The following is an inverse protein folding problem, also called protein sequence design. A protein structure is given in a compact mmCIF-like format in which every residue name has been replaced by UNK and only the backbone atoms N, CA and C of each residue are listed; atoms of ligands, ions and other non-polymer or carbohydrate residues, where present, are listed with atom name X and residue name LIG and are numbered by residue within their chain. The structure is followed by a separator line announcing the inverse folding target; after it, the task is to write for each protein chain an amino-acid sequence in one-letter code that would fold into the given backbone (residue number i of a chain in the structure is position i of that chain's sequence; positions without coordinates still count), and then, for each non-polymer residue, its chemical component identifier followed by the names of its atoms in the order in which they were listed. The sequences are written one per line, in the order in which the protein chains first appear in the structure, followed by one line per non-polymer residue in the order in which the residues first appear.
data_IF_194897232596
#
_entry.id   IF_194897232596
#
_cell.length_a   1.000
_cell.length_b   1.000
_cell.length_c   1.000
_cell.angle_alpha   90.00
_cell.angle_beta   90.00
_cell.angle_gamma   90.00
#
_symmetry.space_group_name_H-M   'P 1'
#
loop_
_entity.id
_entity.type
_entity.pdbx_description
1 polymer ?
#
# COMPACT_ATOMS: atom_id res chain seq x y z
N UNK A 1 25.44 50.38 39.18
CA UNK A 1 26.28 50.05 38.66
C UNK A 1 26.15 49.88 37.15
N UNK A 2 26.83 50.51 36.24
CA UNK A 2 26.42 50.94 35.30
C UNK A 2 27.22 50.02 34.35
N UNK A 3 27.54 48.58 34.16
CA UNK A 3 28.22 47.71 32.94
C UNK A 3 27.75 46.34 33.13
N UNK A 4 26.78 46.32 33.57
CA UNK A 4 25.67 45.05 32.90
C UNK A 4 25.08 44.70 31.49
N UNK A 5 26.37 44.62 30.54
CA UNK A 5 25.53 44.70 29.01
C UNK A 5 24.98 43.19 29.09
N UNK A 6 23.97 42.86 29.79
CA UNK A 6 23.02 41.67 29.41
C UNK A 6 22.01 41.89 29.70
N UNK A 7 21.65 42.62 30.34
CA UNK A 7 20.25 42.87 31.01
C UNK A 7 19.61 44.52 29.83
N UNK A 8 18.80 44.59 29.32
CA UNK A 8 18.25 45.79 28.66
C UNK A 8 17.52 46.50 29.89
N UNK A 9 17.68 47.61 29.74
CA UNK A 9 16.58 48.74 30.73
C UNK A 9 15.07 48.50 30.47
N UNK A 10 14.75 48.23 29.11
CA UNK A 10 13.33 47.66 29.01
C UNK A 10 12.66 46.46 29.67
N UNK A 11 14.21 45.34 29.39
CA UNK A 11 13.68 44.35 30.10
C UNK A 11 13.03 44.50 31.43
N UNK A 12 14.36 45.64 32.23
CA UNK A 12 13.81 45.51 33.89
C UNK A 12 13.20 46.21 34.37
N UNK A 13 12.48 47.39 32.99
CA UNK A 13 11.26 47.56 33.27
C UNK A 13 9.87 46.71 33.60
N UNK A 14 9.89 45.94 32.46
CA UNK A 14 9.34 45.05 31.99
C UNK A 14 8.62 43.88 33.69
N UNK A 15 10.12 43.71 34.16
CA UNK A 15 10.44 42.97 35.06
C UNK A 15 9.70 43.27 36.17
N UNK A 16 10.03 44.65 36.73
CA UNK A 16 9.71 45.59 37.42
C UNK A 16 8.13 45.54 37.73
N UNK A 17 7.40 46.19 36.61
CA UNK A 17 5.76 45.65 36.50
C UNK A 17 5.18 44.51 36.54
N UNK A 18 6.15 43.33 35.94
CA UNK A 18 5.68 42.00 36.56
C UNK A 18 5.22 41.76 38.03
N UNK A 19 6.33 42.30 38.81
CA UNK A 19 6.56 42.04 39.70
C UNK A 19 5.59 42.65 41.09
N UNK A 20 5.71 43.83 41.22
CA UNK A 20 4.76 45.00 41.55
C UNK A 20 3.92 45.93 41.16
N UNK A 21 3.34 45.16 39.89
CA UNK A 21 1.81 45.82 39.22
C UNK A 21 0.97 44.91 38.35
N UNK A 22 1.34 43.55 38.63
CA UNK A 22 1.08 42.72 37.70
C UNK A 22 -0.47 42.29 37.51
N UNK A 23 -1.33 42.79 38.03
CA UNK A 23 -2.73 43.12 37.58
C UNK A 23 -2.92 43.85 36.28
N UNK A 24 -2.23 44.58 36.07
CA UNK A 24 -2.29 45.54 35.23
C UNK A 24 -1.66 45.17 33.67
N UNK A 25 -0.53 44.30 33.83
CA UNK A 25 -0.11 44.03 33.07
C UNK A 25 -0.62 42.83 31.88
N UNK A 26 -0.13 42.62 30.61
CA UNK A 26 -0.58 41.89 29.31
C UNK A 26 0.01 40.37 29.75
N UNK A 27 -0.58 39.71 29.02
CA UNK A 27 0.26 37.99 29.21
C UNK A 27 1.50 37.91 28.09
N UNK A 28 1.71 39.02 27.33
CA UNK A 28 3.00 38.72 26.61
C UNK A 28 4.01 39.60 26.97
N UNK A 29 3.95 40.49 28.09
CA UNK A 29 4.62 41.13 29.34
C UNK A 29 5.40 40.50 29.95
N UNK A 30 4.07 40.01 30.13
CA UNK A 30 4.23 38.85 32.02
C UNK A 30 3.26 37.77 31.49
N UNK A 31 4.08 36.65 31.78
CA UNK A 31 3.64 35.63 31.63
C UNK A 31 2.91 34.99 32.63
N UNK A 32 1.83 34.44 32.41
CA UNK A 32 0.81 33.58 33.51
C UNK A 32 1.06 32.48 34.79
N UNK A 33 1.79 33.58 35.84
CA UNK A 33 1.66 32.40 36.73
C UNK A 33 0.70 31.30 36.86
N UNK A 34 1.78 29.81 37.24
CA UNK A 34 0.70 28.87 38.10
C UNK A 34 0.10 28.94 39.08
N UNK A 35 0.13 29.64 39.67
CA UNK A 35 -0.48 29.43 41.08
C UNK A 35 -0.56 31.47 41.27
N UNK A 36 -2.38 31.33 41.79
CA UNK A 36 -2.95 33.11 42.60
C UNK A 36 -1.88 33.83 41.76
N UNK A 37 -2.03 33.72 39.82
CA UNK A 37 -2.22 34.96 39.14
C UNK A 37 -3.41 35.96 39.43
N UNK A 38 -3.73 37.27 39.86
CA UNK A 38 -4.36 38.04 39.61
C UNK A 38 -5.47 38.39 38.87
N UNK A 39 -4.62 37.40 37.71
CA UNK A 39 -5.36 38.03 36.10
C UNK A 39 -6.13 36.46 35.91
N UNK A 40 -5.99 35.54 36.84
CA UNK A 40 -6.75 34.28 36.27
C UNK A 40 -7.98 34.32 36.20
N UNK A 41 -8.63 33.70 34.94
CA UNK A 41 -10.04 34.30 34.51
C UNK A 41 -10.49 35.57 33.75
N UNK A 42 -9.39 36.18 33.30
CA UNK A 42 -9.25 37.42 32.67
C UNK A 42 -8.31 37.35 31.58
N UNK A 43 -7.28 38.15 31.86
CA UNK A 43 -6.41 38.26 30.70
C UNK A 43 -5.32 37.12 30.98
N UNK A 44 -5.55 36.19 32.37
CA UNK A 44 -4.96 35.03 32.24
C UNK A 44 -6.03 33.72 32.17
N UNK A 45 -5.63 32.59 31.46
CA UNK A 45 -6.82 31.54 31.75
C UNK A 45 -7.15 31.00 33.05
N UNK A 46 -8.17 31.05 33.53
CA UNK A 46 -8.58 30.17 34.88
C UNK A 46 -7.75 29.19 35.29
N UNK A 47 -7.77 28.82 36.44
CA UNK A 47 -7.00 27.61 37.19
C UNK A 47 -8.09 26.15 36.66
N UNK A 48 -7.17 25.28 36.50
CA UNK A 48 -8.51 24.05 36.56
C UNK A 48 -8.71 23.63 37.90
N UNK A 49 -10.35 23.38 37.73
CA UNK A 49 -10.79 23.46 39.37
C UNK A 49 -11.30 21.56 39.38
N UNK A 50 -10.91 21.61 38.33
CA UNK A 50 -11.93 19.98 38.53
C UNK A 50 -11.86 19.26 36.61
N UNK A 51 -11.70 17.61 37.11
CA UNK A 51 -11.13 17.09 35.92
C UNK A 51 -12.65 16.99 34.92
N UNK A 52 -13.57 17.85 35.27
CA UNK A 52 -15.25 17.97 34.63
C UNK A 52 -15.45 19.20 33.55
N UNK A 53 -14.33 20.11 34.07
CA UNK A 53 -14.72 21.34 33.22
C UNK A 53 -13.92 21.14 31.91
N UNK A 54 -14.71 21.13 30.76
CA UNK A 54 -13.95 21.08 29.08
C UNK A 54 -13.32 22.00 28.92
N UNK A 55 -13.15 23.22 29.79
CA UNK A 55 -12.48 23.83 28.65
C UNK A 55 -10.69 23.32 28.73
N UNK A 56 -10.13 22.82 27.81
CA UNK A 56 -8.25 22.37 27.66
C UNK A 56 -7.62 24.50 27.93
N UNK A 57 -8.58 25.15 28.18
CA UNK A 57 -7.63 26.18 28.14
C UNK A 57 -8.25 27.17 29.69
N UNK A 58 -7.42 26.36 30.78
CA UNK A 58 -7.22 26.52 31.96
C UNK A 58 -5.61 26.09 32.70
N UNK A 59 -5.45 26.73 33.18
CA UNK A 59 -3.83 26.57 34.02
C UNK A 59 -3.85 25.41 35.30
N UNK A 60 -3.12 24.24 35.22
CA UNK A 60 -2.59 23.51 36.61
C UNK A 60 -2.04 24.18 37.78
N UNK A 61 -2.63 24.44 38.67
CA UNK A 61 -2.09 24.84 40.08
C UNK A 61 -1.11 24.26 40.64
N UNK A 62 0.08 25.01 40.66
CA UNK A 62 1.36 24.21 41.44
C UNK A 62 0.83 23.85 43.14
N UNK A 63 0.17 24.60 43.49
CA UNK A 63 -0.33 24.82 45.01
C UNK A 63 -1.85 24.16 45.52
N UNK A 64 -2.68 23.45 43.85
CA UNK A 64 -3.82 22.98 44.45
C UNK A 64 -3.83 21.32 45.08
N UNK A 65 -4.71 21.77 46.10
CA UNK A 65 -4.88 20.52 47.02
C UNK A 65 -5.81 19.59 46.19
N UNK A 66 -7.24 20.36 45.95
CA UNK A 66 -8.26 19.63 45.19
C UNK A 66 -7.82 18.92 44.14
N UNK A 67 -7.38 19.58 42.82
CA UNK A 67 -6.38 19.17 41.81
C UNK A 67 -5.42 19.13 41.80
N UNK A 68 -4.27 18.59 42.27
CA UNK A 68 -2.98 18.06 42.25
C UNK A 68 -2.19 18.96 40.82
N UNK A 69 -1.10 19.57 40.31
CA UNK A 69 -0.74 20.15 39.12
C UNK A 69 0.06 18.69 38.42
N UNK A 70 0.19 17.55 39.06
CA UNK A 70 0.79 16.30 38.38
C UNK A 70 -0.37 15.15 37.37
N UNK A 71 -1.48 15.21 38.40
CA UNK A 71 -2.83 14.99 38.02
C UNK A 71 -3.67 15.89 37.02
N UNK A 72 -3.54 16.89 37.15
CA UNK A 72 -4.51 17.98 36.32
C UNK A 72 -3.65 17.95 34.99
N UNK A 73 -2.45 17.56 34.93
CA UNK A 73 -1.69 17.88 33.29
C UNK A 73 -1.92 16.71 32.89
N UNK A 74 -1.80 15.57 33.41
CA UNK A 74 -2.52 13.97 33.16
C UNK A 74 -3.85 13.81 32.60
N UNK A 75 -5.11 14.92 33.36
CA UNK A 75 -6.16 14.40 33.15
C UNK A 75 -6.67 15.77 31.89
N UNK A 76 -6.07 16.65 32.49
CA UNK A 76 -6.57 18.12 31.73
C UNK A 76 -6.65 17.81 29.87
N UNK A 77 -8.37 18.43 29.73
CA UNK A 77 -8.63 18.28 28.55
C UNK A 77 -9.35 16.91 28.01
N UNK A 78 -9.16 15.47 28.79
CA UNK A 78 -9.23 14.51 28.93
C UNK A 78 -10.94 14.65 28.96
N UNK A 79 -11.65 13.68 28.77
CA UNK A 79 -13.36 13.39 28.47
C UNK A 79 -13.13 12.50 30.01
N UNK A 80 -13.98 13.10 31.19
CA UNK A 80 -14.30 12.42 32.47
C UNK A 80 -15.74 11.97 32.50
N UNK A 81 -16.92 12.38 31.05
CA UNK A 81 -18.27 11.64 31.08
C UNK A 81 -17.84 10.54 30.50
N UNK A 82 -19.11 9.50 31.03
CA UNK A 82 -19.29 8.20 30.28
C UNK A 82 -19.09 8.26 29.31
N UNK A 83 -18.76 6.94 28.51
CA UNK A 83 -18.73 6.70 27.03
C UNK A 83 -19.94 6.12 26.38
N UNK A 84 -21.64 6.31 27.05
CA UNK A 84 -22.75 6.55 26.78
C UNK A 84 -23.09 7.90 26.81
N UNK A 85 -22.56 8.75 27.38
CA UNK A 85 -23.41 10.05 27.32
C UNK A 85 -22.82 10.67 26.04
N UNK A 86 -23.03 12.30 26.09
CA UNK A 86 -22.78 13.48 25.16
C UNK A 86 -22.44 14.56 25.34
N UNK A 87 -20.93 14.89 24.42
CA UNK A 87 -20.46 16.20 25.24
C UNK A 87 -20.95 17.45 24.03
N UNK A 88 -20.55 18.17 23.93
CA UNK A 88 -20.25 19.48 23.39
C UNK A 88 -19.48 19.04 22.32
N UNK A 89 -19.38 19.47 20.78
CA UNK A 89 -18.55 18.47 20.23
C UNK A 89 -16.68 19.15 20.35
N UNK A 90 -15.81 18.51 20.25
CA UNK A 90 -14.43 18.44 20.50
C UNK A 90 -14.45 19.41 21.63
N UNK A 91 -15.22 19.25 23.20
CA UNK A 91 -14.95 19.96 24.20
C UNK A 91 -14.06 18.80 25.29
N UNK A 92 -13.88 17.79 24.65
CA UNK A 92 -12.83 17.19 25.31
C UNK A 92 -12.40 16.23 24.41
N UNK A 93 -11.07 15.96 24.79
CA UNK A 93 -10.67 14.37 24.06
C UNK A 93 -10.73 13.14 24.71
N UNK A 94 -11.16 12.13 23.78
CA UNK A 94 -11.46 10.82 24.39
C UNK A 94 -10.48 10.02 24.82
N UNK A 95 -11.06 9.46 25.54
CA UNK A 95 -9.68 8.01 26.28
C UNK A 95 -10.01 6.62 26.20
N UNK A 96 -9.59 5.76 26.67
CA UNK A 96 -9.92 4.67 26.44
C UNK A 96 -10.88 3.80 27.33
N UNK A 97 -11.20 4.82 28.17
CA UNK A 97 -12.22 4.47 29.33
C UNK A 97 -13.19 5.19 28.60
N UNK A 98 -13.54 6.75 28.75
CA UNK A 98 -14.29 7.63 28.50
C UNK A 98 -14.22 8.34 27.31
N UNK A 99 -15.60 7.93 26.23
CA UNK A 99 -15.49 8.14 24.54
C UNK A 99 -16.71 8.86 24.34
N UNK A 100 -17.20 9.65 25.40
CA UNK A 100 -19.24 10.50 25.37
C UNK A 100 -18.74 10.37 23.08
N UNK A 101 -20.20 10.28 23.30
CA UNK A 101 -20.46 11.26 21.77
C UNK A 101 -20.05 12.67 21.65
N UNK A 102 -19.23 13.11 20.66
CA UNK A 102 -18.79 14.41 20.64
C UNK A 102 -17.63 14.45 21.20
N UNK A 103 -16.81 13.49 21.70
CA UNK A 103 -15.52 14.26 21.91
C UNK A 103 -14.35 14.04 21.05
N UNK A 104 -13.24 14.62 20.78
CA UNK A 104 -12.43 15.00 19.84
C UNK A 104 -11.06 13.97 20.27
N UNK A 105 -11.16 12.65 19.01
CA UNK A 105 -10.32 12.00 18.98
C UNK A 105 -8.98 12.26 19.32
N UNK A 106 -7.96 11.79 20.28
CA UNK A 106 -7.04 11.61 19.98
C UNK A 106 -5.61 11.77 18.64
N UNK A 107 -4.82 12.39 18.69
CA UNK A 107 -3.65 12.72 17.61
C UNK A 107 -3.20 11.65 17.76
N UNK A 108 -2.19 11.44 18.97
CA UNK A 108 -1.41 9.82 19.14
C UNK A 108 -1.95 8.74 18.75
N UNK A 109 -1.87 8.11 18.09
CA UNK A 109 -2.47 6.69 17.79
C UNK A 109 -2.52 6.21 19.18
N UNK A 110 -1.40 5.86 19.79
CA UNK A 110 -1.11 4.86 20.98
C UNK A 110 -2.44 5.30 21.90
N UNK A 111 -3.01 6.44 22.27
CA UNK A 111 -4.21 7.17 22.66
C UNK A 111 -5.77 5.98 22.10
N UNK A 112 -5.62 5.85 20.75
CA UNK A 112 -6.71 5.24 20.44
C UNK A 112 -7.17 3.76 20.84
N UNK A 113 -6.21 3.22 21.62
CA UNK A 113 -6.71 2.16 22.53
C UNK A 113 -7.85 1.83 23.15
N UNK A 114 -9.03 1.04 22.83
CA UNK A 114 -10.09 1.51 24.26
C UNK A 114 -11.13 2.27 23.19
N UNK A 115 -10.78 2.74 22.83
CA UNK A 115 -12.23 3.70 22.08
C UNK A 115 -12.63 3.02 20.59
N UNK A 116 -13.97 2.73 20.40
CA UNK A 116 -14.38 2.34 19.30
C UNK A 116 -14.55 3.17 17.73
N UNK A 117 -14.09 2.22 16.98
CA UNK A 117 -14.35 2.87 15.27
C UNK A 117 -15.59 4.11 15.55
N UNK A 118 -16.52 3.63 16.35
CA UNK A 118 -17.91 4.58 15.70
C UNK A 118 -17.66 5.99 16.86
N UNK A 119 -16.43 6.29 17.69
CA UNK A 119 -16.18 7.62 18.04
C UNK A 119 -15.22 7.95 17.28
N UNK A 120 -14.19 7.15 17.66
CA UNK A 120 -13.03 7.47 16.68
C UNK A 120 -12.71 6.84 15.23
N UNK A 121 -12.54 6.98 13.99
CA UNK A 121 -12.83 6.40 12.91
C UNK A 121 -11.09 5.72 12.89
N UNK A 122 -11.01 4.62 11.97
CA UNK A 122 -9.87 4.00 12.01
C UNK A 122 -9.10 4.89 11.50
N UNK A 123 -7.86 5.00 11.71
CA UNK A 123 -6.62 5.50 10.80
C UNK A 123 -6.05 4.73 9.29
N UNK A 124 -6.06 5.49 8.91
CA UNK A 124 -5.36 4.93 7.37
C UNK A 124 -3.96 4.44 7.04
N UNK A 125 -3.19 4.81 8.74
CA UNK A 125 -1.78 4.09 8.84
C UNK A 125 -1.58 4.19 10.49
N UNK A 126 -0.57 3.06 10.82
CA UNK A 126 -0.39 2.78 12.28
C UNK A 126 -1.35 2.76 13.10
N UNK A 127 -2.76 2.76 12.95
CA UNK A 127 -4.12 2.40 14.18
C UNK A 127 -3.83 1.17 14.87
N UNK A 128 -3.17 1.31 16.10
CA UNK A 128 -3.53 0.12 17.22
C UNK A 128 -4.58 -0.78 17.26
N UNK A 129 -5.60 -0.80 16.93
CA UNK A 129 -6.73 -1.29 16.76
C UNK A 129 -6.86 -1.80 15.39
N UNK A 130 -6.04 -1.64 14.48
CA UNK A 130 -5.97 -2.75 12.89
C UNK A 130 -5.89 -3.62 13.24
N UNK A 131 -6.56 -4.73 12.84
CA UNK A 131 -7.11 -6.22 12.86
C UNK A 131 -7.42 -6.68 14.01
N UNK A 132 -8.04 -6.22 15.47
CA UNK A 132 -8.50 -6.57 16.70
C UNK A 132 -10.11 -6.12 16.75
N UNK A 133 -10.88 -6.48 15.27
CA UNK A 133 -12.30 -6.34 15.25
C UNK A 133 -12.90 -4.85 15.19
N UNK A 134 -11.90 -3.79 15.79
CA UNK A 134 -12.23 -2.11 16.18
C UNK A 134 -12.60 -2.06 14.36
N UNK A 135 -10.61 -2.57 13.68
CA UNK A 135 -10.31 -1.84 12.73
C UNK A 135 -9.94 -3.30 11.44
N UNK A 136 -10.05 -2.74 10.47
CA UNK A 136 -9.79 -4.02 9.28
C UNK A 136 -7.96 -3.81 9.62
N UNK A 137 -7.58 -4.93 9.52
CA UNK A 137 -6.30 -5.34 9.05
C UNK A 137 -5.81 -4.12 7.98
N UNK A 138 -4.47 -3.79 8.17
CA UNK A 138 -3.44 -3.73 6.95
C UNK A 138 -3.44 -5.00 6.26
N UNK A 139 -3.49 -4.63 4.80
CA UNK A 139 -3.24 -5.48 3.69
C UNK A 139 -1.79 -6.16 3.74
N UNK A 140 -1.49 -6.79 3.64
CA UNK A 140 -0.36 -7.70 3.69
C UNK A 140 -0.10 -8.32 1.84
N UNK A 141 1.62 -7.79 1.54
CA UNK A 141 1.66 -8.37 0.27
C UNK A 141 1.76 -9.86 -0.04
N UNK A 142 1.30 -10.21 -1.06
CA UNK A 142 0.79 -12.05 -1.06
C UNK A 142 -0.22 -12.59 -0.30
N UNK A 143 -0.90 -11.65 1.18
CA UNK A 143 -1.46 -12.50 2.03
C UNK A 143 -2.53 -11.62 2.09
N UNK A 144 -3.36 -11.35 0.35
CA UNK A 144 -4.67 -10.70 0.40
C UNK A 144 -5.49 -10.82 1.42
N UNK A 145 -6.28 -10.63 1.57
CA UNK A 145 -7.97 -10.79 2.50
C UNK A 145 -8.93 -9.68 1.51
N UNK A 146 -10.15 -10.23 1.25
CA UNK A 146 -10.85 -8.85 0.89
C UNK A 146 -11.66 -7.72 1.68
N UNK A 147 -11.12 -8.57 2.99
CA UNK A 147 -11.66 -7.09 4.31
C UNK A 147 -10.61 -6.29 4.74
N UNK A 148 -8.88 -6.43 4.09
CA UNK A 148 -7.98 -5.86 4.93
C UNK A 148 -7.98 -4.13 3.80
N UNK A 149 -7.34 -3.31 4.77
CA UNK A 149 -7.54 -2.10 4.16
C UNK A 149 -5.89 -1.58 3.64
N UNK A 150 -5.89 -1.29 2.64
CA UNK A 150 -4.60 -0.51 2.42
C UNK A 150 -3.82 1.02 2.75
N UNK A 151 -2.79 0.49 3.74
CA UNK A 151 -2.26 1.36 4.17
C UNK A 151 -1.64 2.82 3.60
N UNK A 152 -1.84 4.07 3.91
CA UNK A 152 -1.51 5.13 2.88
C UNK A 152 -0.30 5.40 3.22
N UNK A 153 0.55 4.69 4.46
CA UNK A 153 2.12 5.14 4.91
C UNK A 153 2.72 4.21 4.65
N UNK A 154 2.49 2.96 4.14
CA UNK A 154 3.32 1.96 3.80
C UNK A 154 4.69 2.42 2.67
N UNK A 155 5.78 2.40 2.97
CA UNK A 155 6.82 2.83 1.92
C UNK A 155 7.08 0.97 1.00
N UNK A 156 6.63 -0.19 1.75
CA UNK A 156 6.74 -1.40 1.09
C UNK A 156 5.95 -1.84 0.48
N UNK A 157 4.75 -1.02 0.51
CA UNK A 157 3.64 -2.24 -0.45
C UNK A 157 2.46 -0.91 -0.16
N UNK A 158 3.13 0.18 -0.93
CA UNK A 158 2.09 1.19 -0.98
C UNK A 158 0.51 1.56 -1.36
N UNK A 159 -0.16 2.11 -1.52
CA UNK A 159 -1.45 2.10 -1.58
C UNK A 159 -2.28 1.86 -2.82
N UNK A 160 -1.23 2.02 -3.79
CA UNK A 160 -1.88 2.17 -5.17
C UNK A 160 -1.14 0.99 -5.26
N UNK A 161 -0.39 0.30 -5.26
CA UNK A 161 -0.35 -1.31 -5.69
C UNK A 161 -0.79 -1.93 -4.65
N UNK A 162 -1.35 -2.16 -3.25
CA UNK A 162 -2.49 -2.62 -2.34
C UNK A 162 -3.62 -2.48 -3.28
N UNK A 163 -4.26 -1.47 -3.85
CA UNK A 163 -5.64 -1.75 -4.27
C UNK A 163 -5.49 -1.82 -5.65
N UNK A 164 -4.51 -1.92 -6.76
CA UNK A 164 -4.37 -2.98 -7.81
C UNK A 164 -4.15 -4.37 -7.73
N UNK A 165 -3.40 -4.68 -6.67
CA UNK A 165 -2.92 -6.22 -6.51
C UNK A 165 -4.81 -6.48 -5.91
N UNK A 166 -5.63 -6.02 -5.20
CA UNK A 166 -6.79 -6.17 -4.14
C UNK A 166 -7.54 -6.09 -5.75
N UNK A 167 -7.73 -5.39 -6.15
CA UNK A 167 -8.48 -5.67 -7.73
C UNK A 167 -8.55 -6.45 -8.11
N UNK A 168 -7.26 -6.49 -8.74
CA UNK A 168 -6.59 -8.27 -9.47
C UNK A 168 -6.96 -9.64 -8.77
N UNK A 169 -7.12 -9.35 -7.41
CA UNK A 169 -6.97 -10.97 -7.00
C UNK A 169 -8.47 -11.06 -6.53
N UNK A 170 -9.51 -10.21 -5.97
CA UNK A 170 -11.18 -10.39 -6.01
C UNK A 170 -12.14 -9.99 -7.18
N UNK A 171 -11.47 -9.07 -7.83
CA UNK A 171 -12.70 -8.62 -8.57
C UNK A 171 -11.93 -8.78 -10.31
N UNK A 172 -10.98 -9.63 -10.18
CA UNK A 172 -10.33 -9.54 -11.94
C UNK A 172 -11.37 -9.65 -13.32
N UNK A 173 -12.44 -10.34 -13.15
CA UNK A 173 -13.61 -10.27 -14.61
C UNK A 173 -13.72 -8.59 -14.60
N UNK A 174 -13.24 -7.64 -13.88
CA UNK A 174 -13.97 -6.50 -14.12
C UNK A 174 -12.97 -5.51 -14.80
N UNK A 175 -11.61 -6.09 -14.71
CA UNK A 175 -10.43 -5.32 -14.67
C UNK A 175 -9.85 -5.46 -16.41
N UNK A 176 -9.34 -4.20 -16.68
CA UNK A 176 -8.58 -4.07 -17.99
C UNK A 176 -7.14 -4.80 -17.92
N UNK A 177 -6.76 -5.27 -19.22
CA UNK A 177 -5.37 -6.26 -19.74
C UNK A 177 -4.06 -4.81 -18.83
N UNK A 178 -4.45 -3.88 -18.77
CA UNK A 178 -3.35 -2.84 -18.39
C UNK A 178 -3.57 -2.80 -17.10
N UNK A 179 -4.34 -3.03 -16.46
CA UNK A 179 -4.23 -2.73 -14.68
C UNK A 179 -3.93 -3.93 -14.18
N UNK A 180 -4.44 -5.58 -14.56
CA UNK A 180 -4.45 -6.48 -14.25
C UNK A 180 -3.84 -7.71 -15.46
N UNK A 181 -2.51 -8.08 -15.58
CA UNK A 181 -2.20 -8.81 -16.30
C UNK A 181 -3.28 -10.25 -17.08
N UNK A 182 -3.16 -10.69 -17.85
CA UNK A 182 -4.04 -11.72 -18.18
C UNK A 182 -3.27 -12.85 -17.29
N UNK A 183 -3.85 -13.65 -16.32
CA UNK A 183 -3.25 -14.81 -15.94
C UNK A 183 -3.14 -15.90 -17.08
N UNK A 184 -2.08 -16.88 -16.54
CA UNK A 184 -1.79 -18.24 -17.89
C UNK A 184 -2.67 -18.90 -17.24
N UNK A 185 -3.39 -18.75 -16.45
CA UNK A 185 -4.42 -20.26 -15.92
C UNK A 185 -5.57 -19.73 -16.01
N UNK A 186 -7.02 -20.44 -16.46
CA UNK A 186 -7.68 -19.57 -15.98
C UNK A 186 -8.78 -18.39 -15.76
N UNK A 187 -8.26 -17.58 -16.28
CA UNK A 187 -8.38 -15.77 -16.57
C UNK A 187 -10.01 -15.83 -16.99
N UNK A 188 -10.84 -15.39 -16.25
CA UNK A 188 -12.21 -15.19 -16.10
C UNK A 188 -12.48 -14.54 -17.21
N UNK A 189 -11.40 -13.49 -17.75
CA UNK A 189 -11.59 -12.76 -19.28
C UNK A 189 -11.13 -13.42 -20.13
N UNK A 190 -10.43 -14.73 -20.42
CA UNK A 190 -9.94 -15.56 -21.39
C UNK A 190 -11.12 -15.46 -22.76
N UNK A 191 -10.48 -15.06 -24.04
CA UNK A 191 -11.39 -14.69 -25.26
C UNK A 191 -11.95 -14.23 -25.74
N UNK A 192 -12.25 -12.51 -24.50
CA UNK A 192 -12.47 -11.27 -24.59
C UNK A 192 -11.35 -10.17 -24.42
N UNK A 193 -11.39 -9.94 -23.50
CA UNK A 193 -10.52 -8.80 -22.57
C UNK A 193 -8.89 -9.17 -22.62
N UNK A 194 -8.66 -10.40 -22.03
CA UNK A 194 -7.65 -11.35 -22.92
C UNK A 194 -8.05 -11.91 -23.66
N UNK A 195 -6.60 -12.35 -24.83
CA UNK A 195 -6.52 -13.27 -24.93
C UNK A 195 -7.34 -15.26 -24.99
N UNK A 196 -7.73 -16.15 -26.11
CA UNK A 196 -7.87 -17.19 -25.10
C UNK A 196 -6.89 -17.79 -25.19
N UNK A 197 -7.37 -19.31 -24.43
CA UNK A 197 -6.17 -19.94 -24.79
C UNK A 197 -5.38 -21.13 -25.79
N UNK A 198 -4.75 -21.03 -25.87
CA UNK A 198 -4.39 -22.23 -27.31
C UNK A 198 -4.82 -23.96 -26.96
N UNK A 199 -5.31 -24.43 -27.62
CA UNK A 199 -6.31 -25.80 -27.12
C UNK A 199 -5.35 -26.53 -27.68
N UNK A 200 -4.78 -26.68 -28.83
CA UNK A 200 -4.32 -27.96 -29.64
C UNK A 200 -3.09 -26.63 -30.66
N UNK A 201 -2.02 -27.93 -31.13
CA UNK A 201 -1.03 -27.44 -31.67
C UNK A 201 -2.19 -26.93 -33.37
N UNK A 202 -3.43 -27.92 -33.64
CA UNK A 202 -3.98 -27.58 -34.87
C UNK A 202 -5.02 -26.23 -35.28
N UNK A 203 -5.25 -25.62 -33.91
CA UNK A 203 -5.97 -24.48 -33.61
C UNK A 203 -4.99 -23.24 -33.48
N UNK A 204 -3.76 -24.03 -33.62
CA UNK A 204 -2.79 -22.52 -32.68
C UNK A 204 -2.63 -21.77 -33.74
N UNK A 205 -3.15 -20.29 -32.92
CA UNK A 205 -2.98 -19.08 -33.71
C UNK A 205 -1.85 -17.82 -33.05
N UNK A 206 -0.92 -17.12 -33.50
CA UNK A 206 -0.32 -16.63 -33.19
C UNK A 206 -0.57 -15.54 -31.60
N UNK A 207 -1.86 -15.02 -31.69
CA UNK A 207 -2.87 -14.01 -31.02
C UNK A 207 -3.53 -14.97 -29.27
N UNK A 208 -3.23 -16.38 -29.40
CA UNK A 208 -4.01 -17.11 -28.28
C UNK A 208 -3.06 -17.29 -27.14
N UNK A 209 -3.35 -17.88 -26.25
CA UNK A 209 -1.90 -17.40 -24.70
C UNK A 209 -2.02 -19.19 -24.42
N UNK A 210 -0.70 -19.33 -24.30
CA UNK A 210 0.15 -20.67 -23.65
C UNK A 210 -0.45 -20.84 -22.14
N UNK A 211 -1.52 -21.89 -22.24
CA UNK A 211 -2.10 -22.02 -20.45
C UNK A 211 -0.91 -22.95 -19.87
N UNK A 212 -1.02 -23.11 -18.68
CA UNK A 212 -0.14 -23.61 -17.61
C UNK A 212 -0.83 -24.38 -17.15
N UNK A 213 -0.52 -25.69 -17.18
CA UNK A 213 -1.23 -27.10 -16.69
C UNK A 213 -2.48 -27.62 -18.00
N UNK A 214 -2.23 -27.10 -19.03
CA UNK A 214 -3.87 -27.50 -19.99
C UNK A 214 -3.26 -28.97 -20.41
N UNK A 215 -3.89 -29.74 -21.48
CA UNK A 215 -3.97 -30.91 -22.32
C UNK A 215 -2.82 -30.31 -23.41
N UNK A 216 -2.70 -29.15 -23.77
CA UNK A 216 -1.73 -28.59 -24.97
C UNK A 216 -0.33 -27.90 -23.94
N UNK A 217 0.45 -28.74 -23.24
CA UNK A 217 1.61 -28.20 -22.02
C UNK A 217 2.50 -26.73 -22.81
N UNK A 218 2.65 -26.24 -21.87
CA UNK A 218 2.82 -24.93 -21.90
C UNK A 218 3.74 -24.58 -22.75
N UNK A 219 5.04 -25.40 -22.72
CA UNK A 219 6.64 -25.40 -23.24
C UNK A 219 6.46 -25.94 -24.37
N UNK A 220 5.29 -26.79 -24.99
CA UNK A 220 5.28 -27.17 -26.89
C UNK A 220 4.41 -25.99 -27.20
N UNK A 221 3.54 -25.42 -26.68
CA UNK A 221 2.65 -24.64 -27.12
C UNK A 221 3.49 -23.45 -27.59
N UNK A 222 4.40 -22.89 -26.66
CA UNK A 222 5.41 -21.82 -27.19
C UNK A 222 6.84 -21.97 -27.92
N UNK A 223 6.78 -23.50 -28.28
CA UNK A 223 7.67 -23.78 -29.27
C UNK A 223 7.33 -23.61 -30.21
N UNK A 224 5.83 -24.19 -30.84
CA UNK A 224 4.84 -24.99 -31.91
C UNK A 224 4.67 -23.12 -31.98
N UNK A 225 4.48 -21.79 -31.45
CA UNK A 225 4.21 -20.89 -31.70
C UNK A 225 5.56 -20.24 -32.63
N UNK A 226 6.40 -20.08 -31.67
CA UNK A 226 7.50 -19.67 -32.51
C UNK A 226 7.89 -20.40 -34.31
N UNK A 227 7.63 -21.57 -33.83
CA UNK A 227 7.20 -22.04 -35.55
C UNK A 227 6.40 -21.29 -36.69
N UNK A 228 5.62 -20.56 -36.07
CA UNK A 228 4.75 -19.22 -36.66
C UNK A 228 5.45 -18.24 -36.99
N UNK A 229 6.02 -17.97 -35.85
CA UNK A 229 6.17 -16.03 -35.96
C UNK A 229 8.01 -16.16 -36.27
N UNK A 230 8.57 -17.58 -35.79
CA UNK A 230 9.95 -17.01 -36.31
C UNK A 230 10.75 -17.98 -36.69
N UNK A 231 10.22 -18.65 -37.75
CA UNK A 231 10.35 -20.08 -38.27
C UNK A 231 12.06 -20.58 -38.89
N UNK A 232 12.82 -19.34 -39.05
CA UNK A 232 14.09 -19.08 -39.25
C UNK A 232 15.18 -19.46 -38.66
N UNK A 233 14.69 -19.24 -37.22
CA UNK A 233 15.39 -19.31 -36.62
C UNK A 233 15.20 -20.64 -35.70
N UNK A 234 14.71 -21.62 -35.83
CA UNK A 234 13.93 -22.86 -35.66
C UNK A 234 14.87 -24.29 -36.31
N UNK A 235 15.50 -25.22 -35.32
CA UNK A 235 15.89 -26.23 -35.97
C UNK A 235 14.59 -26.90 -36.38
N UNK A 236 15.38 -27.81 -37.42
CA UNK A 236 14.17 -29.18 -38.06
C UNK A 236 13.60 -29.76 -36.56
N UNK A 237 14.14 -30.30 -35.75
CA UNK A 237 13.69 -30.88 -34.74
C UNK A 237 12.34 -30.14 -33.84
N UNK A 238 12.76 -28.86 -33.54
CA UNK A 238 11.77 -28.62 -32.85
C UNK A 238 10.21 -27.83 -33.88
N UNK A 239 10.64 -27.59 -35.32
CA UNK A 239 9.60 -27.07 -35.97
C UNK A 239 9.94 -27.80 -37.37
N UNK A 240 9.47 -28.92 -38.02
CA UNK A 240 9.62 -29.77 -39.19
C UNK A 240 9.40 -28.55 -40.02
N UNK A 241 10.38 -29.23 -41.44
CA UNK A 241 10.11 -28.06 -42.80
C UNK A 241 9.07 -28.55 -43.53
N UNK A 242 8.01 -27.14 -43.96
CA UNK A 242 6.98 -26.56 -44.76
C UNK A 242 7.62 -27.92 -45.94
N UNK A 243 5.93 -28.00 -46.55
CA UNK A 243 6.18 -28.85 -47.53
C UNK A 243 6.49 -27.81 -48.51
N UNK A 244 6.06 -26.42 -48.63
CA UNK A 244 6.38 -25.27 -49.64
C UNK A 244 6.76 -24.02 -49.03
N UNK A 245 7.53 -23.94 -49.78
CA UNK A 245 8.42 -22.84 -49.74
C UNK A 245 8.52 -21.99 -48.05
N UNK A 246 9.41 -23.07 -47.63
CA UNK A 246 9.85 -23.11 -46.58
C UNK A 246 11.27 -21.65 -46.09
N UNK A 247 11.09 -20.80 -45.25
CA UNK A 247 11.92 -19.86 -45.34
C UNK A 247 13.49 -20.01 -44.93
N UNK A 248 13.47 -21.31 -44.64
CA UNK A 248 15.35 -21.74 -44.58
C UNK A 248 15.78 -22.44 -45.17
N UNK A 249 17.51 -22.62 -45.01
CA UNK A 249 17.89 -22.89 -46.44
C UNK A 249 17.79 -24.19 -46.69
N UNK A 250 18.07 -24.35 -47.86
CA UNK A 250 17.79 -25.89 -48.23
C UNK A 250 18.07 -26.69 -47.84
N UNK A 251 19.61 -26.25 -47.55
CA UNK A 251 20.53 -27.26 -46.63
C UNK A 251 20.25 -27.72 -45.24
N UNK A 252 19.24 -27.38 -44.79
CA UNK A 252 18.97 -27.75 -43.60
C UNK A 252 17.40 -28.88 -43.67
N UNK A 253 16.72 -28.42 -44.90
CA UNK A 253 15.22 -28.57 -45.18
C UNK A 253 15.17 -29.70 -46.13
N UNK A 254 16.26 -29.73 -46.83
CA UNK A 254 16.60 -30.66 -48.02
C UNK A 254 16.95 -32.10 -47.95
N UNK A 255 16.54 -33.14 -47.00
CA UNK A 255 17.08 -34.86 -47.21
C UNK A 255 16.63 -35.47 -47.72
N UNK A 256 15.30 -35.14 -48.73
CA UNK A 256 14.43 -36.25 -49.13
C UNK A 256 14.04 -36.21 -50.50
N UNK A 257 15.52 -35.93 -51.74
CA UNK A 257 15.42 -36.02 -52.87
C UNK A 257 16.46 -37.11 -53.56
N UNK A 258 16.14 -37.95 -53.37
CA UNK A 258 17.45 -39.07 -53.74
C UNK A 258 16.78 -40.62 -53.33
N UNK A 259 15.08 -40.89 -53.95
CA UNK A 259 14.47 -41.98 -54.60
C UNK A 259 13.79 -42.24 -55.54
N UNK A 260 14.38 -41.37 -57.22
CA UNK A 260 13.96 -42.30 -58.11
C UNK A 260 15.09 -42.20 -58.98
N UNK A 261 15.62 -43.22 -59.22
CA UNK A 261 16.65 -44.09 -60.19
C UNK A 261 16.00 -43.53 -61.56
N UNK A 262 16.74 -42.36 -62.40
CA UNK A 262 16.33 -41.96 -63.60
C UNK A 262 17.00 -43.32 -64.76
N UNK A 263 16.04 -43.43 -65.31
CA UNK A 263 15.46 -44.95 -66.28
C UNK A 263 16.27 -44.67 -67.51
N UNK A 264 17.65 -43.69 -67.61
CA UNK A 264 17.63 -43.05 -68.74
C UNK A 264 19.74 -43.77 -69.37
N UNK A 265 20.13 -43.83 -68.18
CA UNK A 265 21.35 -44.04 -68.35
C UNK A 265 21.92 -45.75 -68.46
N UNK A 266 22.69 -45.42 -69.58
CA UNK A 266 23.25 -46.63 -70.72
C UNK A 266 24.16 -47.62 -70.07
N UNK A 267 24.30 -48.93 -69.48
CA UNK A 267 24.97 -49.72 -69.32
C UNK A 267 25.79 -49.70 -70.36
N UNK A 268 27.51 -49.42 -70.08
CA UNK A 268 28.53 -49.52 -70.32
C UNK A 268 28.98 -50.50 -70.32
N UNK A 269 29.39 -51.54 -71.02
CA UNK A 269 29.90 -52.75 -70.39
C UNK A 269 31.79 -52.56 -70.63
N UNK A 270 32.17 -52.93 -69.21
CA UNK A 270 33.67 -53.22 -68.97
C UNK A 270 34.75 -53.35 -69.70
N UNK A 271 35.63 -53.62 -69.97
CA UNK A 271 36.50 -54.51 -70.80
C UNK A 271 37.94 -54.85 -70.35
N UNK A 272 37.35 -55.69 -69.38
CA UNK A 272 38.96 -56.63 -68.35
C UNK A 272 38.63 -57.44 -68.19
N UNK A 273 38.30 -58.79 -68.61
CA UNK A 273 38.83 -60.18 -67.91
C UNK A 273 39.96 -60.91 -68.40
N UNK A 274 40.98 -60.93 -67.98
CA UNK A 274 42.27 -61.49 -68.61
C UNK A 274 41.97 -62.42 -67.74
N UNK A 275 41.94 -63.61 -67.60
CA UNK A 275 42.44 -64.77 -66.69
C UNK A 275 43.42 -65.33 -67.02
N UNK A 276 43.94 -66.05 -65.69
CA UNK A 276 45.27 -66.33 -65.35
C UNK A 276 45.20 -68.07 -66.00
N UNK A 277 46.05 -68.60 -67.04
CA UNK A 277 46.96 -69.63 -67.09
C UNK A 277 48.13 -69.64 -68.40
#
# INVERSE_FOLDING_TARGET
DSNSTSYSSTVCEIDKKCKFDLINQSKSDCPCLNTSDPRAGGKCPAYCTSKDQPTTDCICDSNSTSYPQSTCQSEKGHCSTSSNSTVPKDSCECTGTNSPSGCKCPTDPTLLVGISKSRCQCRSTADPRAGRDECPAYCIRGSLTPDCTCDTGSQYYPSTTCLKDKLCNFELISQSKADCPCLMKGDPRAGGICPSYCTSKAELTIECMCELGSSYPQATCERDKLCIVDLIHQSISNCPCLAINDPRDESICNQTEQLYPDPTDPIIPDPTEQDPE
#
